data_IF_208031722397
#
_entry.id   IF_208031722397
#
_cell.length_a   1.000
_cell.length_b   1.000
_cell.length_c   1.000
_cell.angle_alpha   90.00
_cell.angle_beta   90.00
_cell.angle_gamma   90.00
#
_symmetry.space_group_name_H-M   'P 1'
#
loop_
_entity.id
_entity.type
_entity.pdbx_description
1 polymer ?
#
# COMPACT_ATOMS: atom_id res chain seq x y z
N UNK A 1 -12.71 5.35 -7.55
CA UNK A 1 -12.09 5.86 -8.32
C UNK A 1 -11.72 7.19 -8.53
N UNK A 2 -13.22 7.58 -8.40
CA UNK A 2 -12.79 9.34 -8.80
C UNK A 2 -11.73 10.43 -8.17
N UNK A 3 -11.50 9.85 -6.66
CA UNK A 3 -10.66 10.73 -6.15
C UNK A 3 -9.19 11.05 -6.85
N UNK A 4 -8.37 9.48 -7.17
CA UNK A 4 -7.41 9.76 -7.98
C UNK A 4 -7.46 10.37 -8.97
N UNK A 5 -8.30 10.69 -9.78
CA UNK A 5 -8.98 11.36 -11.11
C UNK A 5 -8.95 12.95 -11.08
N UNK A 6 -9.69 13.10 -9.92
CA UNK A 6 -10.35 14.21 -10.15
C UNK A 6 -9.51 15.47 -10.30
N UNK A 7 -9.58 16.79 -10.58
CA UNK A 7 -8.70 17.66 -10.63
C UNK A 7 -9.01 18.38 -9.07
N UNK A 8 -7.42 18.61 -8.21
CA UNK A 8 -7.86 19.23 -6.90
C UNK A 8 -6.03 19.76 -7.10
N UNK A 9 -5.89 20.95 -7.11
CA UNK A 9 -4.55 21.78 -6.88
C UNK A 9 -3.78 21.54 -5.79
N UNK A 10 -4.70 21.54 -4.48
CA UNK A 10 -4.30 21.78 -3.24
C UNK A 10 -3.11 20.33 -2.85
N UNK A 11 -3.90 19.33 -3.48
CA UNK A 11 -3.52 17.52 -3.32
C UNK A 11 -2.62 17.16 -4.21
N UNK A 12 -2.68 18.51 -5.59
CA UNK A 12 -1.65 17.60 -6.76
C UNK A 12 -2.24 16.65 -7.57
N UNK A 13 -4.30 16.66 -7.75
CA UNK A 13 -4.04 15.70 -8.63
C UNK A 13 -4.58 16.13 -9.64
N UNK A 14 -4.93 15.09 -10.96
CA UNK A 14 -5.05 14.16 -10.70
C UNK A 14 -3.68 13.25 -10.62
N UNK A 15 -3.10 11.97 -9.99
CA UNK A 15 -2.41 11.13 -9.60
C UNK A 15 -1.80 10.55 -11.26
N UNK A 16 -0.56 10.71 -11.40
CA UNK A 16 0.00 9.96 -12.64
C UNK A 16 -0.02 8.48 -11.95
N UNK A 17 -0.41 7.79 -12.84
CA UNK A 17 -0.74 5.89 -12.72
C UNK A 17 0.60 5.60 -13.12
N UNK A 18 1.08 4.52 -12.58
CA UNK A 18 2.18 3.45 -13.03
C UNK A 18 2.31 2.55 -12.35
N UNK A 19 2.55 1.00 -13.06
CA UNK A 19 2.75 -0.27 -12.52
C UNK A 19 3.22 -0.82 -13.21
N UNK A 20 4.47 -1.43 -12.91
CA UNK A 20 5.65 -2.24 -13.80
C UNK A 20 5.00 -3.40 -13.53
N UNK A 21 4.64 -3.94 -12.41
CA UNK A 21 4.25 -5.50 -12.02
C UNK A 21 5.55 -6.28 -11.47
N UNK A 22 6.30 -5.25 -10.68
CA UNK A 22 7.25 -5.68 -9.90
C UNK A 22 7.36 -4.64 -8.68
N UNK A 23 7.18 -5.38 -7.38
CA UNK A 23 6.91 -5.49 -6.06
C UNK A 23 8.09 -3.81 -5.71
N UNK A 24 9.61 -4.62 -6.24
CA UNK A 24 10.81 -4.23 -5.49
C UNK A 24 10.64 -2.76 -6.68
N UNK A 25 10.35 -3.04 -8.15
CA UNK A 25 10.34 -1.76 -9.36
C UNK A 25 9.86 -0.83 -8.95
N UNK A 26 8.97 -1.20 -8.41
CA UNK A 26 7.31 -0.31 -8.37
C UNK A 26 7.58 0.74 -7.36
N UNK A 27 7.60 -0.04 -5.82
CA UNK A 27 8.53 0.59 -4.46
C UNK A 27 9.69 1.15 -4.70
N UNK A 28 10.99 1.02 -5.48
CA UNK A 28 11.92 1.91 -5.64
C UNK A 28 11.76 3.17 -6.43
N UNK A 29 10.95 3.02 -7.29
CA UNK A 29 10.19 4.22 -7.73
C UNK A 29 9.71 5.17 -7.36
N UNK A 30 8.52 4.77 -6.09
CA UNK A 30 7.98 5.40 -5.59
C UNK A 30 8.69 6.17 -4.18
N UNK A 31 10.03 5.42 -3.75
CA UNK A 31 10.91 6.13 -2.36
C UNK A 31 11.71 7.17 -3.44
N UNK A 32 11.87 7.06 -4.41
CA UNK A 32 12.74 8.20 -4.66
C UNK A 32 11.74 9.15 -5.35
N UNK A 33 10.56 9.55 -5.92
CA UNK A 33 9.37 10.32 -6.57
C UNK A 33 8.64 10.55 -5.70
N UNK A 34 8.31 9.89 -4.43
CA UNK A 34 6.71 9.66 -3.61
C UNK A 34 5.76 9.16 -4.56
N UNK A 35 4.70 8.41 -4.09
CA UNK A 35 4.01 7.81 -4.25
C UNK A 35 3.21 6.47 -3.69
N UNK A 36 2.21 5.73 -4.01
CA UNK A 36 1.55 4.54 -3.42
C UNK A 36 1.74 3.48 -4.02
N UNK A 37 2.45 2.45 -3.64
CA UNK A 37 2.09 1.14 -4.05
C UNK A 37 1.17 0.44 -3.16
N UNK A 38 -0.29 -0.40 -4.18
CA UNK A 38 -1.35 -0.94 -3.55
C UNK A 38 -1.27 -2.23 -4.33
N UNK A 39 -1.56 -3.31 -3.52
CA UNK A 39 -1.83 -4.68 -3.71
C UNK A 39 -2.70 -5.02 -2.55
N UNK A 40 -4.23 -4.58 -2.66
CA UNK A 40 -5.58 -4.84 -1.99
C UNK A 40 -6.00 -6.75 -1.85
N UNK A 41 -7.06 -7.25 -1.52
CA UNK A 41 -7.20 -7.70 -1.70
C UNK A 41 -8.34 -7.94 -3.00
N UNK A 42 -8.74 -9.35 -2.93
CA UNK A 42 -9.61 -9.51 -4.67
C UNK A 42 -9.76 -10.39 -4.29
N UNK A 43 -11.04 -10.96 -5.03
CA UNK A 43 -12.15 -12.10 -4.96
C UNK A 43 -10.97 -13.50 -5.07
N UNK A 44 -10.08 -13.20 -5.98
CA UNK A 44 -9.45 -14.47 -6.43
C UNK A 44 -8.23 -14.63 -5.17
N UNK A 45 -8.21 -13.72 -3.75
CA UNK A 45 -6.97 -13.40 -3.12
C UNK A 45 -7.66 -12.52 -2.14
N UNK A 46 -8.55 -13.45 -1.22
CA UNK A 46 -9.08 -12.32 -0.17
C UNK A 46 -8.28 -12.02 0.90
N UNK A 47 -7.13 -12.39 0.90
CA UNK A 47 -6.24 -12.78 1.77
C UNK A 47 -5.03 -11.72 1.41
N UNK A 48 -5.11 -11.06 0.10
CA UNK A 48 -3.80 -10.36 -0.42
C UNK A 48 -3.28 -11.32 -1.58
N UNK A 49 -2.33 -11.01 -1.73
CA UNK A 49 -1.95 -12.09 -3.01
C UNK A 49 0.40 -12.05 -2.33
N UNK A 50 0.41 -11.17 -1.65
CA UNK A 50 1.84 -10.85 -1.38
C UNK A 50 2.05 -11.81 -0.25
N UNK A 51 2.98 -12.11 0.22
CA UNK A 51 3.51 -12.95 1.48
C UNK A 51 4.20 -12.01 2.92
N UNK A 52 3.54 -11.88 4.04
CA UNK A 52 4.04 -11.30 5.20
C UNK A 52 5.70 -11.29 5.36
N UNK A 53 6.11 -12.59 5.51
CA UNK A 53 7.62 -12.63 5.74
C UNK A 53 8.34 -12.34 4.86
N UNK A 54 8.57 -12.40 3.48
CA UNK A 54 9.40 -12.17 2.23
C UNK A 54 9.39 -11.01 1.49
N UNK A 55 7.40 -10.52 1.77
CA UNK A 55 7.61 -9.53 0.73
C UNK A 55 7.21 -8.48 1.34
N UNK A 56 5.96 -8.48 2.27
CA UNK A 56 5.15 -7.62 2.94
C UNK A 56 6.22 -7.10 4.07
N UNK A 57 7.00 -7.57 5.45
CA UNK A 57 7.87 -7.07 6.25
C UNK A 57 9.25 -6.78 6.03
N UNK A 58 9.81 -6.93 4.50
CA UNK A 58 11.83 -6.54 3.94
C UNK A 58 11.12 -5.19 3.40
N UNK A 59 9.99 -4.79 2.47
CA UNK A 59 9.67 -3.60 2.38
C UNK A 59 8.96 -2.83 3.16
N UNK A 60 8.38 -3.17 4.27
CA UNK A 60 7.85 -2.32 5.11
C UNK A 60 8.76 -1.58 6.10
N UNK A 61 9.74 -2.38 6.23
CA UNK A 61 10.57 -2.09 7.18
C UNK A 61 11.59 -0.78 6.65
N UNK A 62 11.78 -1.29 5.56
CA UNK A 62 12.45 0.14 4.02
C UNK A 62 11.65 0.88 4.54
N UNK A 63 10.30 1.07 3.56
CA UNK A 63 9.51 1.92 3.85
C UNK A 63 9.06 2.64 5.34
N UNK A 64 9.50 2.33 6.41
CA UNK A 64 9.54 3.09 7.65
C UNK A 64 10.58 4.01 7.88
N UNK A 65 11.59 3.33 7.87
CA UNK A 65 12.86 3.98 7.93
C UNK A 65 13.25 4.96 6.79
N UNK A 66 12.49 4.92 5.43
CA UNK A 66 12.49 6.12 4.99
C UNK A 66 11.76 7.06 5.71
N UNK A 67 11.16 6.81 6.45
CA UNK A 67 9.69 7.88 6.59
C UNK A 67 8.66 7.85 6.31
N UNK A 68 8.16 6.90 5.27
CA UNK A 68 7.06 6.10 4.54
C UNK A 68 6.36 5.46 5.67
N UNK A 69 4.90 4.85 5.27
CA UNK A 69 4.55 3.80 6.04
C UNK A 69 3.67 2.71 4.95
N UNK A 70 3.62 1.39 5.76
CA UNK A 70 2.92 0.56 5.26
C UNK A 70 1.82 -0.47 5.83
N UNK A 71 0.88 -0.65 5.59
CA UNK A 71 -0.13 -0.96 5.92
C UNK A 71 -0.97 -2.28 4.77
N UNK A 72 -1.52 -3.09 6.12
CA UNK A 72 -2.37 -3.90 5.38
C UNK A 72 -3.76 -3.43 4.50
N UNK A 73 -3.65 -2.09 5.17
CA UNK A 73 -5.31 -0.97 4.76
C UNK A 73 -6.34 -0.72 5.71
N UNK A 74 -5.57 -1.26 7.26
CA UNK A 74 -6.04 -1.41 8.19
C UNK A 74 -4.94 -1.49 9.79
N UNK A 75 -4.43 -2.12 9.56
CA UNK A 75 -3.05 -2.26 10.58
C UNK A 75 -1.68 -2.60 10.05
N UNK A 76 -0.64 -1.71 10.80
CA UNK A 76 0.67 -1.61 10.54
C UNK A 76 1.21 -3.26 9.98
N UNK A 77 1.95 -3.22 8.79
CA UNK A 77 2.28 -4.56 8.27
C UNK A 77 3.54 -5.12 9.59
N UNK A 78 4.27 -4.28 9.69
CA UNK A 78 5.45 -4.60 11.16
C UNK A 78 4.60 -5.23 12.49
N UNK A 79 3.54 -4.94 12.69
CA UNK A 79 2.73 -5.32 13.72
C UNK A 79 1.93 -6.91 13.67
N UNK A 80 2.27 -7.12 12.02
CA UNK A 80 1.10 -8.20 12.22
C UNK A 80 2.05 -9.49 12.92
N UNK A 81 1.32 -10.20 14.09
CA UNK A 81 2.06 -11.80 14.39
C UNK A 81 1.83 -12.56 13.10
N UNK A 82 2.85 -12.92 12.47
CA UNK A 82 2.50 -14.38 11.34
C UNK A 82 1.94 -15.23 12.12
N UNK A 83 1.09 -16.14 11.46
CA UNK A 83 0.39 -17.59 11.70
C UNK A 83 1.35 -18.55 11.07
N UNK A 84 1.37 -18.33 10.06
CA UNK A 84 2.22 -19.45 8.82
C UNK A 84 3.54 -18.69 7.73
N UNK A 85 4.11 -19.86 7.65
CA UNK A 85 5.16 -19.07 6.56
C UNK A 85 5.23 -18.56 5.37
N UNK A 86 3.81 -18.76 4.66
CA UNK A 86 3.60 -18.54 3.58
C UNK A 86 2.02 -17.37 3.56
N UNK A 87 1.84 -17.09 4.82
CA UNK A 87 0.77 -15.91 4.77
C UNK A 87 0.90 -14.63 3.94
N UNK A 88 -0.79 -14.83 3.16
CA UNK A 88 -0.44 -13.53 2.70
C UNK A 88 -1.41 -12.61 3.30
N UNK A 89 -0.71 -10.98 3.14
CA UNK A 89 -0.99 -9.75 3.19
C UNK A 89 -1.54 -8.69 2.06
N UNK A 90 -2.58 -8.22 2.03
CA UNK A 90 -2.96 -7.15 1.30
C UNK A 90 -1.21 -6.20 2.13
N UNK A 91 -1.19 -4.97 0.62
CA UNK A 91 0.07 -4.24 1.10
C UNK A 91 -0.61 -2.48 0.68
N UNK A 92 -0.30 -1.76 1.24
CA UNK A 92 -0.26 -0.22 0.97
C UNK A 92 0.88 0.57 1.08
N UNK A 93 1.44 0.54 0.34
CA UNK A 93 3.06 1.24 0.83
C UNK A 93 3.48 2.46 0.40
N UNK A 94 4.23 2.99 1.07
CA UNK A 94 4.46 4.33 0.06
C UNK A 94 4.64 5.76 1.26
N UNK A 95 4.27 7.09 0.65
CA UNK A 95 4.27 8.50 1.15
C UNK A 95 3.55 8.35 2.40
N UNK A 96 3.89 8.66 2.82
CA UNK A 96 2.53 8.92 4.49
C UNK A 96 1.31 9.05 4.15
N UNK A 97 0.87 10.55 3.46
CA UNK A 97 -0.51 11.03 3.82
C UNK A 97 -0.73 9.85 2.44
N UNK A 98 -0.17 9.75 1.61
CA UNK A 98 -1.00 8.34 0.52
C UNK A 98 -1.32 7.62 0.95
N UNK A 99 -0.54 6.66 1.94
CA UNK A 99 -1.25 5.61 2.79
C UNK A 99 -2.33 5.85 3.54
N UNK A 100 -1.98 7.22 4.59
CA UNK A 100 -3.29 7.15 5.48
C UNK A 100 -4.57 7.22 4.51
N UNK A 101 -4.32 8.04 3.60
CA UNK A 101 -5.77 8.40 2.69
C UNK A 101 -6.50 6.87 2.39
N UNK A 102 -5.68 5.99 1.81
CA UNK A 102 -5.85 5.35 1.39
C UNK A 102 -6.40 3.88 2.26
N UNK A 103 -5.88 4.15 3.82
CA UNK A 103 -6.41 3.47 5.01
C UNK A 103 -8.08 4.48 5.33
N UNK A 104 -8.23 5.59 5.51
CA UNK A 104 -9.48 6.86 5.70
C UNK A 104 -10.37 6.21 4.60
N UNK A 105 -9.92 5.93 3.23
CA UNK A 105 -10.84 5.40 2.25
C UNK A 105 -11.39 4.25 2.89
N UNK A 106 -10.54 3.39 3.16
CA UNK A 106 -10.76 1.73 3.55
C UNK A 106 -11.98 1.45 4.96
N UNK A 107 -11.62 2.54 5.51
CA UNK A 107 -12.60 2.96 6.26
C UNK A 107 -13.81 2.96 5.99
N UNK A 108 -13.57 4.30 5.60
CA UNK A 108 -14.92 5.03 5.20
C UNK A 108 -16.39 3.91 4.17
N UNK A 109 -15.49 3.08 3.38
CA UNK A 109 -16.64 2.57 2.49
C UNK A 109 -16.14 0.89 2.53
N UNK A 110 -16.26 0.44 4.20
CA UNK A 110 -15.90 -0.99 4.27
C UNK A 110 -17.00 -1.73 3.84
N UNK A 111 -18.43 -1.28 4.32
CA UNK A 111 -19.22 -1.99 4.48
C UNK A 111 -20.84 -1.40 2.85
N UNK A 112 -19.60 -1.09 2.33
CA UNK A 112 -20.44 -0.89 0.57
C UNK A 112 -20.10 -2.08 -0.23
#
# INVERSE_FOLDING_TARGET
>A
MKYCQEEDKETQRPYTSRYIGSLVSDFHRNMLKGGIYIYPSATNYPNGKLRLLYEGNPMAFLAEQAGGVASDGYNRILDIKPTTLHQRVPLFIGSKEMVKKAEQLMRDFKDQ
#
